data_IF_986996815514
#
_entry.id   IF_986996815514
#
_cell.length_a   1.000
_cell.length_b   1.000
_cell.length_c   1.000
_cell.angle_alpha   90.00
_cell.angle_beta   90.00
_cell.angle_gamma   90.00
#
_symmetry.space_group_name_H-M   'P 1'
#
loop_
_entity.id
_entity.type
_entity.pdbx_description
1 polymer ?
#
# COMPACT_ATOMS: atom_id res chain seq x y z
N UNK A 1 -49.02 -46.52 27.79
CA UNK A 1 -48.57 -46.12 26.65
C UNK A 1 -48.21 -44.88 27.01
N UNK A 2 -47.26 -44.33 27.12
CA UNK A 2 -46.69 -42.86 27.53
C UNK A 2 -45.87 -42.27 25.77
N UNK A 3 -46.66 -41.24 25.41
CA UNK A 3 -45.91 -40.91 23.89
C UNK A 3 -45.04 -39.42 24.58
N UNK A 4 -43.63 -40.18 24.31
CA UNK A 4 -42.37 -38.73 24.59
C UNK A 4 -42.45 -38.45 23.38
N UNK A 5 -42.98 -37.14 23.51
CA UNK A 5 -43.00 -35.92 22.44
C UNK A 5 -41.31 -35.06 22.21
N UNK A 6 -40.21 -34.97 21.74
CA UNK A 6 -39.08 -34.71 21.54
C UNK A 6 -39.49 -33.44 20.20
N UNK A 7 -39.51 -32.41 21.01
CA UNK A 7 -39.20 -30.90 20.40
C UNK A 7 -38.04 -30.84 20.28
N UNK A 8 -37.94 -30.75 19.02
CA UNK A 8 -36.27 -30.67 18.15
C UNK A 8 -36.61 -29.07 18.44
N UNK A 9 -35.84 -28.16 18.91
CA UNK A 9 -34.94 -26.86 19.12
C UNK A 9 -34.53 -26.71 18.09
N UNK A 10 -35.32 -26.22 16.57
CA UNK A 10 -33.60 -25.97 15.49
C UNK A 10 -33.34 -24.22 15.58
N UNK A 11 -31.87 -24.25 16.36
CA UNK A 11 -31.03 -23.06 16.53
C UNK A 11 -30.93 -22.65 15.26
N UNK A 12 -31.70 -21.67 14.74
CA UNK A 12 -31.16 -20.97 13.40
C UNK A 12 -30.25 -19.90 13.95
N UNK A 13 -28.84 -21.05 14.00
CA UNK A 13 -27.86 -19.43 14.21
C UNK A 13 -27.95 -18.38 12.77
N UNK A 14 -27.91 -16.99 12.38
CA UNK A 14 -28.24 -16.37 11.97
C UNK A 14 -26.51 -15.48 12.38
N UNK A 15 -26.01 -16.17 11.11
CA UNK A 15 -24.73 -15.89 10.93
C UNK A 15 -24.88 -13.48 10.21
N UNK A 16 -24.61 -13.18 11.15
CA UNK A 16 -24.41 -11.79 10.46
C UNK A 16 -23.02 -11.48 9.91
N UNK A 17 -23.63 -12.16 8.18
CA UNK A 17 -22.93 -11.75 7.55
C UNK A 17 -22.47 -10.30 7.58
N UNK A 18 -21.24 -9.75 8.12
CA UNK A 18 -20.65 -8.54 7.46
C UNK A 18 -20.82 -8.20 5.81
N UNK A 19 -21.33 -7.17 5.45
CA UNK A 19 -21.23 -6.83 3.70
C UNK A 19 -20.01 -6.83 3.44
N UNK A 20 -19.87 -7.22 2.69
CA UNK A 20 -18.49 -6.89 2.21
C UNK A 20 -18.00 -5.53 1.79
N UNK A 21 -16.63 -5.03 2.10
CA UNK A 21 -16.36 -3.88 2.16
C UNK A 21 -16.05 -3.68 0.88
N UNK A 22 -16.94 -3.02 -0.12
CA UNK A 22 -16.35 -2.93 -1.77
C UNK A 22 -15.95 -1.59 -1.71
N UNK A 23 -15.11 -0.95 -2.45
CA UNK A 23 -14.46 0.64 -2.92
C UNK A 23 -14.14 1.13 -1.76
N UNK A 24 -13.47 0.74 -0.58
CA UNK A 24 -13.63 1.29 0.57
C UNK A 24 -12.50 2.70 0.18
N UNK A 25 -12.25 3.45 0.68
CA UNK A 25 -11.36 4.65 0.81
C UNK A 25 -11.11 4.66 2.08
N UNK A 26 -9.91 5.65 1.64
CA UNK A 26 -9.07 6.54 3.11
C UNK A 26 -8.59 7.54 2.70
N UNK A 27 -8.82 8.33 3.60
CA UNK A 27 -7.98 9.65 3.51
C UNK A 27 -6.94 10.04 4.42
N UNK A 28 -5.61 10.16 4.00
CA UNK A 28 -4.27 10.81 4.62
C UNK A 28 -4.52 12.00 4.79
N UNK A 29 -4.22 12.75 5.48
CA UNK A 29 -4.70 14.13 6.34
C UNK A 29 -2.84 14.18 6.36
N UNK A 30 -2.06 15.19 5.90
CA UNK A 30 -0.69 15.23 6.11
C UNK A 30 0.17 17.00 5.88
N UNK A 31 0.77 17.08 6.53
CA UNK A 31 1.26 18.51 6.77
C UNK A 31 1.43 19.27 4.88
N UNK A 32 1.26 18.51 4.14
CA UNK A 32 1.39 19.44 2.64
C UNK A 32 -0.16 19.40 2.03
N UNK A 33 -1.01 18.62 3.15
CA UNK A 33 -2.00 18.17 2.43
C UNK A 33 -3.08 17.21 2.10
N UNK A 34 -4.59 16.68 1.59
CA UNK A 34 -4.75 15.60 1.60
C UNK A 34 -4.65 14.99 0.26
N UNK A 35 -4.69 13.15 0.93
CA UNK A 35 -4.51 12.53 -0.34
C UNK A 35 -5.79 11.28 0.18
N UNK A 36 -6.63 10.93 -1.10
CA UNK A 36 -7.71 9.87 -1.07
C UNK A 36 -6.75 8.92 -1.98
N UNK A 37 -6.88 7.60 -0.80
CA UNK A 37 -6.81 6.51 -1.59
C UNK A 37 -7.59 5.84 -1.61
N UNK A 38 -8.18 5.13 -2.87
CA UNK A 38 -9.26 3.89 -2.84
C UNK A 38 -8.55 2.70 -2.99
N UNK A 39 -8.69 1.66 -2.00
CA UNK A 39 -8.53 0.31 -2.01
C UNK A 39 -9.25 -0.72 -2.88
N UNK A 40 -8.05 -1.49 -3.49
CA UNK A 40 -9.00 -2.62 -4.38
C UNK A 40 -9.55 -3.47 -3.76
N UNK A 41 -10.25 -4.26 -4.44
CA UNK A 41 -11.29 -5.63 -3.78
C UNK A 41 -10.25 -7.02 -4.20
N UNK A 42 -9.63 -6.34 -5.59
CA UNK A 42 -8.82 -8.11 -5.84
C UNK A 42 -7.93 -8.10 -4.91
N UNK A 43 -7.12 -7.24 -3.89
CA UNK A 43 -6.28 -7.51 -2.54
C UNK A 43 -7.07 -7.64 -1.54
N UNK A 44 -7.80 -8.42 -1.18
CA UNK A 44 -8.57 -8.35 -0.19
C UNK A 44 -7.44 -8.41 1.48
N UNK A 45 -6.61 -8.92 1.45
CA UNK A 45 -5.52 -9.15 2.27
C UNK A 45 -4.88 -7.66 2.62
N UNK A 46 -4.59 -7.26 2.02
CA UNK A 46 -4.11 -5.56 1.85
C UNK A 46 -5.17 -4.95 2.08
N UNK A 47 -6.14 -4.76 1.42
CA UNK A 47 -7.12 -4.00 1.87
C UNK A 47 -7.66 -3.79 3.39
N UNK A 48 -7.66 -5.14 3.92
CA UNK A 48 -8.15 -5.28 5.53
C UNK A 48 -7.23 -5.04 6.02
N UNK A 49 -6.08 -5.08 6.26
CA UNK A 49 -4.74 -4.92 6.62
C UNK A 49 -4.98 -3.17 6.59
N UNK A 50 -4.84 -2.50 5.63
CA UNK A 50 -4.56 -1.15 5.44
C UNK A 50 -5.94 -0.51 6.27
N UNK A 51 -7.23 -0.87 6.13
CA UNK A 51 -8.32 -0.38 6.84
C UNK A 51 -8.08 -0.73 8.57
N UNK A 52 -7.54 -1.65 8.93
CA UNK A 52 -7.79 -2.34 10.01
C UNK A 52 -6.49 -1.23 11.06
N UNK A 53 -5.15 -1.04 9.89
CA UNK A 53 -4.69 -0.13 10.27
C UNK A 53 -4.84 1.45 10.89
N UNK A 54 -5.56 2.01 9.68
CA UNK A 54 -6.15 3.56 9.61
C UNK A 54 -7.09 3.71 10.95
N UNK A 55 -8.11 2.63 11.32
CA UNK A 55 -9.15 2.12 12.35
C UNK A 55 -8.21 1.71 13.30
N UNK A 56 -7.47 1.60 13.85
CA UNK A 56 -6.33 1.81 14.86
C UNK A 56 -5.80 2.99 15.48
N UNK A 57 -5.78 4.13 14.39
CA UNK A 57 -4.77 5.39 13.92
C UNK A 57 -3.39 5.23 13.89
N UNK A 58 -2.87 3.88 13.78
CA UNK A 58 -1.79 3.43 13.54
C UNK A 58 -0.55 4.73 12.44
N UNK A 59 -1.08 5.01 11.37
CA UNK A 59 -0.68 5.98 10.48
C UNK A 59 -0.56 7.29 11.27
N UNK A 60 -1.08 7.50 11.92
CA UNK A 60 -1.26 8.57 12.86
C UNK A 60 0.02 9.11 13.97
N UNK A 61 0.97 10.28 13.00
CA UNK A 61 2.20 11.12 13.66
C UNK A 61 3.12 10.28 12.48
N UNK A 62 2.87 9.01 12.07
CA UNK A 62 4.44 8.94 10.99
C UNK A 62 4.68 9.46 9.87
N UNK A 63 5.90 9.57 9.36
CA UNK A 63 6.15 9.88 8.62
C UNK A 63 5.98 9.64 6.81
N UNK A 64 6.51 10.12 6.12
CA UNK A 64 6.89 9.64 4.34
C UNK A 64 8.52 9.87 4.40
N UNK A 65 8.81 8.48 5.36
CA UNK A 65 10.24 8.60 5.55
C UNK A 65 11.26 8.19 4.58
N UNK A 66 10.93 7.87 3.10
CA UNK A 66 11.82 8.18 1.96
C UNK A 66 10.88 8.18 0.49
N UNK A 67 11.87 9.52 -0.02
CA UNK A 67 11.24 10.00 -1.22
C UNK A 67 11.92 10.16 -1.98
N UNK A 68 11.47 9.66 -2.84
CA UNK A 68 12.60 9.63 -4.33
C UNK A 68 11.82 10.84 -5.50
N UNK A 69 12.23 11.34 -6.23
CA UNK A 69 11.88 11.82 -7.01
C UNK A 69 11.40 11.22 -8.72
N UNK A 70 10.29 11.32 -8.81
CA UNK A 70 10.35 10.44 -10.29
C UNK A 70 9.62 9.37 -10.11
N UNK A 71 10.02 8.58 -9.26
CA UNK A 71 9.99 7.42 -8.73
C UNK A 71 8.50 7.15 -7.52
N UNK A 72 8.81 7.10 -6.37
CA UNK A 72 7.40 7.16 -5.17
C UNK A 72 8.15 7.87 -4.04
N UNK A 73 6.68 8.02 -2.82
CA UNK A 73 6.54 8.54 -1.54
C UNK A 73 6.24 7.04 -0.75
N UNK A 74 7.46 6.97 0.56
CA UNK A 74 7.29 5.89 0.62
C UNK A 74 6.80 6.06 2.49
N UNK A 75 5.55 5.53 3.22
CA UNK A 75 5.31 5.97 4.58
C UNK A 75 5.19 4.46 5.40
N UNK A 76 4.72 4.56 6.54
CA UNK A 76 4.45 3.33 7.35
C UNK A 76 5.11 2.99 8.26
N UNK A 77 6.40 3.44 8.03
CA UNK A 77 7.42 2.81 8.95
C UNK A 77 7.09 3.66 10.73
N UNK A 78 7.20 2.23 11.60
CA UNK A 78 6.72 2.74 12.78
C UNK A 78 8.17 3.21 13.17
N UNK A 79 9.24 2.95 13.07
CA UNK A 79 10.40 4.21 13.55
C UNK A 79 10.43 5.52 13.25
N UNK A 80 9.19 6.05 12.19
CA UNK A 80 9.11 6.95 12.27
C UNK A 80 8.26 8.06 13.24
N UNK A 81 7.51 7.31 14.19
CA UNK A 81 7.02 7.98 15.36
C UNK A 81 7.74 8.07 16.00
N UNK A 82 7.43 9.17 16.82
CA UNK A 82 8.21 10.04 17.93
C UNK A 82 8.56 9.16 19.13
N UNK A 83 9.60 8.92 19.84
CA UNK A 83 10.59 8.35 20.43
C UNK A 83 9.64 7.84 21.71
N UNK A 84 9.05 8.75 22.23
CA UNK A 84 7.75 8.45 23.38
C UNK A 84 6.88 7.41 23.21
N UNK A 85 6.61 6.95 21.89
CA UNK A 85 5.26 6.07 21.92
C UNK A 85 5.93 4.80 20.56
N UNK A 86 7.72 4.83 20.44
CA UNK A 86 8.16 3.97 19.25
C UNK A 86 7.77 2.76 19.68
N UNK A 87 7.87 2.02 19.06
CA UNK A 87 7.63 0.15 19.40
C UNK A 87 9.25 -0.44 19.62
N UNK A 88 10.19 0.83 19.32
CA UNK A 88 11.57 0.08 18.93
C UNK A 88 12.45 1.04 20.81
N UNK A 89 13.57 0.06 21.33
CA UNK A 89 14.27 0.74 22.24
C UNK A 89 15.39 1.80 21.81
N UNK A 90 16.32 2.45 22.20
CA UNK A 90 17.21 2.86 21.97
C UNK A 90 18.35 2.28 21.18
N UNK A 91 18.06 0.58 21.32
CA UNK A 91 19.11 0.11 20.08
C UNK A 91 18.72 -0.45 18.75
N UNK A 92 17.36 0.57 18.64
CA UNK A 92 16.59 -0.10 17.77
C UNK A 92 16.11 -1.10 17.73
N UNK A 93 15.73 -2.34 18.80
CA UNK A 93 15.23 -3.06 18.72
C UNK A 93 13.49 -3.01 19.04
N UNK A 94 13.11 -4.00 18.30
CA UNK A 94 11.47 -3.87 18.09
C UNK A 94 10.64 -4.28 19.54
N UNK A 95 10.53 -3.49 20.27
CA UNK A 95 9.28 -3.57 21.43
C UNK A 95 8.18 -3.29 21.39
N UNK A 96 7.30 -2.82 20.04
CA UNK A 96 6.19 -2.51 20.27
C UNK A 96 5.25 -4.32 19.72
N UNK A 97 4.18 -3.91 19.23
CA UNK A 97 3.15 -5.60 19.11
C UNK A 97 3.62 -6.22 17.82
N UNK A 98 4.08 -7.09 18.33
CA UNK A 98 5.04 -7.97 17.22
C UNK A 98 3.96 -8.08 15.97
N UNK A 99 2.64 -8.22 15.80
CA UNK A 99 1.83 -8.27 14.47
C UNK A 99 2.28 -7.18 13.55
N UNK A 100 2.71 -6.09 13.75
CA UNK A 100 3.17 -4.71 12.77
C UNK A 100 4.76 -5.58 12.39
N UNK A 101 5.26 -6.59 12.54
CA UNK A 101 6.30 -7.20 11.91
C UNK A 101 6.17 -8.33 11.02
N UNK A 102 4.58 -8.59 11.44
CA UNK A 102 4.33 -9.74 10.26
C UNK A 102 4.18 -9.70 8.97
N UNK A 103 4.94 -10.41 8.01
CA UNK A 103 4.59 -10.45 6.59
C UNK A 103 3.26 -10.64 6.26
N UNK A 104 2.52 -9.99 5.52
CA UNK A 104 1.45 -10.54 4.81
C UNK A 104 1.55 -11.29 3.18
N UNK A 105 0.64 -12.40 3.07
CA UNK A 105 1.12 -12.72 1.68
C UNK A 105 0.85 -11.83 0.56
N UNK A 106 1.88 -12.19 -0.50
CA UNK A 106 1.33 -11.25 -1.96
C UNK A 106 0.61 -11.21 -2.61
N UNK A 107 -0.01 -10.43 -2.49
CA UNK A 107 -1.23 -10.76 -3.96
C UNK A 107 -1.20 -9.87 -4.87
N UNK A 108 -0.33 -10.43 -6.24
CA UNK A 108 0.45 -9.55 -7.08
C UNK A 108 -1.01 -9.62 -8.28
N UNK A 109 -1.50 -9.07 -8.34
CA UNK A 109 -3.01 -9.21 -9.30
C UNK A 109 -2.62 -8.32 -11.23
N UNK A 110 -0.83 -8.63 -11.58
CA UNK A 110 -1.03 -8.00 -13.01
C UNK A 110 -1.62 -8.93 -13.91
N UNK A 111 -1.93 -8.13 -15.00
CA UNK A 111 -1.93 -6.48 -15.40
C UNK A 111 -3.00 -5.98 -15.25
N UNK A 112 -4.16 -6.29 -13.88
CA UNK A 112 -5.03 -5.64 -13.41
C UNK A 112 -5.04 -4.39 -12.65
N UNK A 113 -3.79 -4.99 -11.93
CA UNK A 113 -3.38 -3.66 -10.49
C UNK A 113 -1.76 -3.80 -11.99
N UNK A 114 -1.34 -2.30 -11.48
CA UNK A 114 0.20 -1.98 -11.90
C UNK A 114 0.73 -0.99 -11.78
N UNK A 115 2.22 -0.70 -11.81
CA UNK A 115 2.40 0.61 -10.68
C UNK A 115 2.36 1.77 -11.85
N UNK A 116 1.18 2.06 -12.13
CA UNK A 116 0.45 3.53 -12.70
C UNK A 116 1.15 4.76 -11.57
N UNK A 117 1.29 5.98 -12.52
CA UNK A 117 1.05 7.26 -11.20
C UNK A 117 -0.27 7.45 -10.42
N UNK A 118 -0.09 7.13 -9.62
CA UNK A 118 -0.62 7.08 -8.29
C UNK A 118 -1.36 5.45 -7.77
N UNK A 119 -0.70 5.06 -8.00
CA UNK A 119 -0.64 3.14 -7.20
C UNK A 119 -0.38 3.18 -5.86
N UNK A 120 -0.72 3.17 -5.49
CA UNK A 120 -0.78 2.35 -4.13
C UNK A 120 -0.29 1.08 -3.42
N UNK A 121 0.99 0.44 -3.34
CA UNK A 121 1.58 -0.26 -3.08
C UNK A 121 1.86 -0.93 -1.94
N UNK A 122 2.55 -2.37 -1.97
CA UNK A 122 3.50 -2.02 -0.03
C UNK A 122 4.46 -2.68 -0.64
N UNK A 123 5.38 -2.13 0.59
CA UNK A 123 6.70 -2.46 0.47
C UNK A 123 6.86 -3.68 0.68
N UNK A 124 8.37 -4.15 0.59
CA UNK A 124 8.79 -5.65 1.01
C UNK A 124 10.46 -5.67 0.90
N UNK A 125 11.09 -6.54 1.10
CA UNK A 125 12.42 -6.52 1.53
C UNK A 125 12.22 -7.49 0.32
N UNK A 126 13.77 -7.26 -0.65
CA UNK A 126 14.40 -7.91 -1.64
C UNK A 126 14.06 -9.37 -1.56
N UNK A 127 14.00 -10.24 -2.92
CA UNK A 127 14.15 -11.36 -3.11
C UNK A 127 14.94 -12.35 -2.49
N UNK A 128 16.42 -12.13 -2.22
CA UNK A 128 17.07 -12.66 -1.25
C UNK A 128 17.08 -13.18 0.09
N UNK A 129 16.08 -12.13 1.00
CA UNK A 129 15.93 -12.19 2.28
C UNK A 129 14.31 -12.76 2.05
N UNK A 130 13.56 -12.43 1.11
CA UNK A 130 12.71 -12.55 0.91
C UNK A 130 11.47 -13.28 -0.25
N UNK A 131 12.25 -14.19 -0.66
CA UNK A 131 11.75 -15.19 -2.07
C UNK A 131 10.00 -15.51 -2.40
N UNK A 132 9.51 -15.30 -0.96
CA UNK A 132 8.02 -15.69 -1.11
C UNK A 132 7.53 -13.91 -1.77
N UNK A 133 7.97 -12.89 -1.90
CA UNK A 133 7.61 -11.26 -1.77
C UNK A 133 6.35 -11.18 -0.91
N UNK A 134 6.34 -11.74 0.20
CA UNK A 134 5.21 -11.48 1.30
C UNK A 134 5.74 -9.80 1.45
N UNK A 135 4.91 -8.62 1.51
CA UNK A 135 4.53 -7.58 1.91
C UNK A 135 4.32 -7.21 3.69
N UNK A 136 5.20 -5.83 3.44
CA UNK A 136 5.50 -5.91 4.71
C UNK A 136 3.70 -5.44 5.31
N UNK A 137 3.65 -5.57 6.34
CA UNK A 137 2.09 -5.43 7.18
C UNK A 137 1.85 -4.41 7.10
N UNK A 138 3.11 -2.90 7.32
CA UNK A 138 2.97 -1.53 7.83
C UNK A 138 3.67 -0.55 6.17
N UNK A 139 4.24 -1.11 5.40
CA UNK A 139 4.31 -0.07 4.78
C UNK A 139 4.22 0.10 4.04
N UNK A 140 4.09 1.35 3.11
CA UNK A 140 3.42 1.39 1.85
C UNK A 140 4.36 2.42 0.79
N UNK A 141 3.79 2.37 -0.16
CA UNK A 141 4.47 3.54 -0.83
C UNK A 141 3.32 3.88 -2.35
N UNK A 142 3.29 5.47 -2.31
CA UNK A 142 1.92 5.79 -3.37
C UNK A 142 3.53 6.07 -4.85
N UNK A 143 3.35 5.92 -6.13
CA UNK A 143 3.98 5.81 -7.44
C UNK A 143 3.33 7.36 -7.56
N UNK A 144 5.02 8.23 -7.59
CA UNK A 144 4.98 9.43 -8.69
C UNK A 144 5.21 8.35 -10.19
N UNK A 145 6.27 8.30 -10.41
CA UNK A 145 7.18 7.55 -11.50
C UNK A 145 7.60 8.88 -12.50
N UNK A 146 7.43 8.26 -13.82
CA UNK A 146 8.04 9.02 -15.07
C UNK A 146 7.11 8.69 -16.00
N UNK A 147 6.66 9.48 -17.00
CA UNK A 147 6.38 9.25 -18.17
C UNK A 147 7.46 8.48 -19.45
N UNK A 148 7.19 7.83 -19.86
CA UNK A 148 8.10 6.92 -21.01
C UNK A 148 7.85 7.27 -22.96
N UNK A 149 8.64 7.50 -23.45
CA UNK A 149 8.63 7.59 -24.77
C UNK A 149 8.33 5.63 -25.14
N UNK A 150 8.13 5.80 -26.78
CA UNK A 150 7.76 4.37 -27.05
C UNK A 150 9.51 3.70 -27.04
N UNK A 151 10.46 4.32 -27.46
CA UNK A 151 11.79 3.39 -27.26
C UNK A 151 11.99 3.59 -25.94
N UNK A 152 11.89 3.99 -24.77
CA UNK A 152 12.44 3.96 -23.87
C UNK A 152 11.28 2.90 -22.77
N UNK A 153 10.23 2.77 -23.52
CA UNK A 153 9.00 1.80 -22.66
C UNK A 153 9.34 0.63 -23.73
N UNK A 154 9.91 -0.04 -24.85
CA UNK A 154 10.19 -1.06 -25.78
C UNK A 154 11.85 -1.61 -25.31
N UNK A 155 12.39 -0.46 -24.79
CA UNK A 155 13.91 -1.35 -23.41
C UNK A 155 13.13 -1.78 -22.39
N UNK A 156 12.16 -1.05 -21.79
CA UNK A 156 11.94 -1.44 -20.42
C UNK A 156 10.62 -2.99 -20.53
N UNK A 157 10.25 -3.29 -21.65
CA UNK A 157 9.26 -4.24 -21.91
C UNK A 157 10.31 -5.63 -21.95
N UNK A 158 11.44 -5.49 -23.37
CA UNK A 158 12.56 -6.55 -23.63
C UNK A 158 12.87 -7.03 -21.81
N UNK A 159 13.40 -6.20 -20.57
CA UNK A 159 13.43 -6.47 -19.33
C UNK A 159 12.69 -7.25 -18.76
N UNK A 160 11.73 -6.35 -18.68
CA UNK A 160 10.51 -7.32 -18.06
C UNK A 160 10.03 -8.79 -19.12
N UNK A 161 9.88 -8.74 -19.98
CA UNK A 161 9.58 -9.95 -21.06
C UNK A 161 10.91 -11.47 -20.23
N UNK A 162 12.05 -11.07 -20.15
CA UNK A 162 12.78 -11.96 -19.13
C UNK A 162 12.52 -12.66 -17.92
N UNK A 163 11.68 -11.56 -17.32
CA UNK A 163 11.03 -12.20 -15.99
C UNK A 163 9.87 -12.40 -16.38
N UNK A 164 9.13 -12.90 -17.37
CA UNK A 164 7.81 -13.19 -17.83
C UNK A 164 6.77 -12.43 -18.12
N UNK A 165 6.85 -11.20 -17.78
CA UNK A 165 6.31 -9.62 -17.76
C UNK A 165 5.96 -9.47 -19.06
N UNK A 166 4.55 -9.09 -19.72
CA UNK A 166 3.99 -8.60 -20.76
C UNK A 166 3.00 -7.68 -20.21
N UNK A 167 3.76 -6.58 -20.88
CA UNK A 167 2.53 -5.12 -20.60
C UNK A 167 1.69 -5.07 -22.10
N UNK A 168 0.54 -5.46 -21.08
CA UNK A 168 -0.78 -5.33 -22.99
C UNK A 168 -0.81 -3.50 -23.10
N UNK A 169 -1.52 -3.41 -24.30
CA UNK A 169 -1.53 -2.16 -24.82
C UNK A 169 -2.18 -1.15 -23.71
N UNK A 170 -3.68 -1.03 -23.12
CA UNK A 170 -4.01 -0.74 -22.31
C UNK A 170 -2.96 0.09 -21.19
N UNK A 171 -2.03 -0.82 -20.60
CA UNK A 171 -1.23 -0.87 -19.40
C UNK A 171 0.17 0.44 -20.28
N UNK A 172 0.64 -0.48 -21.64
CA UNK A 172 1.67 0.53 -22.15
C UNK A 172 0.95 1.93 -22.81
N UNK A 173 -0.38 2.39 -23.06
CA UNK A 173 -0.61 3.69 -23.29
C UNK A 173 -0.19 4.17 -21.81
N UNK A 174 -1.19 3.82 -20.56
CA UNK A 174 -0.72 4.65 -19.37
C UNK A 174 0.41 5.02 -18.99
N UNK A 175 1.52 3.91 -19.18
CA UNK A 175 3.03 4.43 -18.84
C UNK A 175 3.44 5.65 -19.86
N UNK A 176 2.76 5.81 -21.29
CA UNK A 176 3.39 6.66 -21.88
C UNK A 176 2.96 8.21 -21.66
N UNK A 177 0.97 7.97 -21.12
CA UNK A 177 0.71 8.91 -20.87
C UNK A 177 0.60 9.92 -19.25
N UNK A 178 0.25 8.65 -18.50
CA UNK A 178 -0.06 9.02 -17.14
C UNK A 178 2.07 8.94 -16.44
N UNK A 179 2.09 7.78 -16.96
CA UNK A 179 3.42 7.55 -16.01
C UNK A 179 3.17 6.72 -15.22
N UNK A 180 4.15 6.40 -14.32
CA UNK A 180 4.34 5.64 -13.40
C UNK A 180 5.94 4.45 -13.28
N UNK A 181 5.96 3.48 -12.36
CA UNK A 181 6.88 2.37 -12.59
C UNK A 181 7.03 1.01 -12.88
N UNK A 182 6.66 0.84 -14.42
CA UNK A 182 6.81 -0.30 -15.15
C UNK A 182 7.79 -1.65 -14.42
N UNK A 183 8.78 -1.32 -13.77
CA UNK A 183 10.20 -2.49 -13.82
C UNK A 183 9.35 -3.08 -12.21
N UNK A 184 7.99 -2.54 -11.53
CA UNK A 184 8.08 -2.95 -10.56
C UNK A 184 6.49 -3.87 -10.30
N UNK A 185 6.60 -4.04 -11.79
CA UNK A 185 5.10 -4.83 -12.22
C UNK A 185 5.28 -6.42 -12.33
N UNK A 186 4.13 -6.93 -11.49
CA UNK A 186 4.32 -8.59 -11.19
C UNK A 186 5.45 -8.91 -10.29
N UNK A 187 6.11 -7.70 -8.79
CA UNK A 187 6.95 -8.16 -8.39
C UNK A 187 6.32 -7.22 -6.72
N UNK A 188 5.40 -6.58 -6.80
CA UNK A 188 5.16 -6.01 -5.89
C UNK A 188 3.05 -6.30 -5.97
N UNK A 189 2.46 -5.56 -4.59
CA UNK A 189 1.48 -5.89 -4.61
C UNK A 189 0.64 -4.31 -4.48
N UNK A 190 0.49 -4.11 -5.40
CA UNK A 190 -0.79 -2.91 -5.61
C UNK A 190 -1.52 -3.19 -5.27
N UNK A 191 -2.36 -2.19 -4.61
CA UNK A 191 -3.61 -2.38 -3.76
C UNK A 191 -4.66 -1.32 -3.32
N UNK A 192 -4.03 -0.25 -4.39
CA UNK A 192 -5.15 0.93 -4.65
C UNK A 192 -4.56 1.74 -5.29
N UNK A 193 -5.06 2.99 -5.16
CA UNK A 193 -4.72 3.93 -6.19
C UNK A 193 -5.18 5.66 -5.46
N UNK A 194 -4.71 6.56 -5.88
CA UNK A 194 -5.07 7.36 -5.29
C UNK A 194 -6.47 8.33 -6.20
N UNK A 195 -7.10 8.62 -5.54
CA UNK A 195 -8.39 9.45 -6.23
C UNK A 195 -8.63 10.42 -6.21
N UNK A 196 -8.21 11.33 -5.12
CA UNK A 196 -7.95 12.75 -4.86
C UNK A 196 -6.73 13.14 -4.36
N UNK A 197 -6.09 14.25 -4.72
CA UNK A 197 -4.84 14.80 -4.01
C UNK A 197 -3.56 14.40 -4.65
N UNK A 198 -3.86 13.94 -5.95
CA UNK A 198 -2.53 13.57 -6.61
C UNK A 198 -1.38 14.59 -6.83
N UNK A 199 -1.98 16.02 -7.13
CA UNK A 199 -1.37 17.24 -6.85
C UNK A 199 -0.25 17.45 -5.23
N UNK A 200 -1.14 16.59 -4.29
CA UNK A 200 -0.39 16.95 -2.88
C UNK A 200 0.41 15.38 -3.02
N UNK A 201 0.49 14.38 -3.51
CA UNK A 201 1.97 13.21 -3.98
C UNK A 201 2.96 14.32 -4.61
N UNK A 202 2.83 15.09 -5.86
CA UNK A 202 3.59 15.62 -6.33
C UNK A 202 4.54 16.48 -5.83
N UNK A 203 3.92 17.36 -5.24
CA UNK A 203 4.44 18.57 -4.05
C UNK A 203 5.50 17.22 -2.76
N UNK A 204 4.89 16.62 -2.26
CA UNK A 204 5.90 15.60 -1.77
C UNK A 204 6.82 14.43 -2.17
N UNK A 205 6.72 14.22 -3.64
CA UNK A 205 7.72 13.49 -4.51
C UNK A 205 8.55 15.04 -4.38
N UNK A 206 8.39 16.06 -4.91
CA UNK A 206 9.37 17.38 -4.76
C UNK A 206 9.89 18.17 -3.83
N UNK A 207 10.19 17.83 -2.74
CA UNK A 207 10.70 17.85 -1.40
C UNK A 207 12.23 17.61 -1.67
N UNK A 208 12.92 18.19 -0.85
CA UNK A 208 14.39 18.28 -0.34
C UNK A 208 14.57 17.23 0.29
N UNK A 209 15.52 16.44 -0.02
CA UNK A 209 15.97 15.15 0.30
C UNK A 209 17.60 15.01 0.92
N UNK A 210 17.40 14.41 1.57
CA UNK A 210 19.14 14.27 2.00
C UNK A 210 19.76 12.59 1.54
N UNK A 211 20.79 12.03 1.98
CA UNK A 211 21.11 11.56 0.81
C UNK A 211 21.09 9.91 1.14
N UNK A 212 19.96 9.91 1.96
CA UNK A 212 19.15 8.48 2.34
C UNK A 212 17.93 8.60 1.67
N UNK A 213 17.86 9.53 0.88
CA UNK A 213 16.42 9.70 -0.04
C UNK A 213 15.32 10.37 1.39
N UNK A 214 15.72 10.91 2.67
CA UNK A 214 14.48 11.02 3.95
C UNK A 214 14.40 12.69 3.64
N UNK A 215 13.02 12.93 3.57
CA UNK A 215 12.73 14.56 3.81
C UNK A 215 13.48 15.28 4.89
N UNK A 216 14.15 16.61 4.17
CA UNK A 216 15.19 17.14 5.85
C UNK A 216 13.79 17.71 5.97
N UNK A 217 12.91 18.77 5.51
CA UNK A 217 11.64 18.84 6.72
C UNK A 217 10.72 17.51 6.71
N UNK A 218 10.12 16.85 7.85
CA UNK A 218 9.37 16.12 8.15
C UNK A 218 7.94 15.94 7.38
N UNK A 219 7.23 15.25 6.33
CA UNK A 219 6.45 15.25 5.89
C UNK A 219 5.40 14.17 6.78
N UNK A 220 4.90 14.95 7.45
CA UNK A 220 3.79 14.14 8.89
C UNK A 220 2.12 13.72 8.46
N UNK A 221 2.20 12.35 8.45
CA UNK A 221 0.94 11.48 8.15
C UNK A 221 0.04 11.79 9.52
N UNK A 222 -0.92 13.23 9.66
CA UNK A 222 -1.04 13.85 10.70
C UNK A 222 -2.48 12.97 11.27
N UNK A 223 -3.50 12.70 10.33
CA UNK A 223 -4.41 11.75 10.89
C UNK A 223 -4.32 10.54 9.23
N UNK A 224 -5.09 9.25 9.58
CA UNK A 224 -5.49 8.32 8.35
C UNK A 224 -6.99 8.09 8.78
N UNK A 225 -8.06 8.24 7.57
CA UNK A 225 -9.51 7.93 8.58
C UNK A 225 -10.27 7.11 7.32
N UNK A 226 -10.94 6.17 7.61
CA UNK A 226 -12.15 5.76 6.19
C UNK A 226 -12.94 6.62 6.21
N UNK A 227 -13.31 6.78 5.09
CA UNK A 227 -14.20 8.51 4.63
C UNK A 227 -15.49 7.30 3.41
N UNK A 228 -14.83 6.10 3.11
CA UNK A 228 -16.04 5.31 2.08
C UNK A 228 -16.04 3.67 2.75
#
# INVERSE_FOLDING_TARGET
MKKLIFFLLAFMAVACGEKPIENAEVKLTTTMGEITVRLSDLTPGHRDNFLQLTEEGYFDGLLFHRVIGDFMIQGGDPRTRDIKGSEFDANGEETGNPRYWEKIPAEINFPQLYHRRGALAAAREGDFVNPERKSSRTQFYIVWGRTFDAEQLARMEQRLAMQGINLPENVREAYMNEGGTPHLDGQYTVFGEVVEGLEIVDKIQSVITDDMDRPVEDVIILKAERVK
#
